data_IF_590377553496
#
_entry.id   IF_590377553496
#
_cell.length_a   1.000
_cell.length_b   1.000
_cell.length_c   1.000
_cell.angle_alpha   90.00
_cell.angle_beta   90.00
_cell.angle_gamma   90.00
#
_symmetry.space_group_name_H-M   'P 1'
#
loop_
_entity.id
_entity.type
_entity.pdbx_description
1 polymer ?
#
# COMPACT_ATOMS: atom_id res chain seq x y z
N UNK A 1 -2.59 12.42 6.74
CA UNK A 1 -1.68 11.41 6.97
C UNK A 1 -2.18 10.71 8.20
N UNK A 2 -3.12 9.39 7.48
CA UNK A 2 -3.74 8.65 7.78
C UNK A 2 -2.47 7.67 8.81
N UNK A 3 -2.42 7.82 10.09
CA UNK A 3 -2.24 6.62 11.09
C UNK A 3 -2.54 5.39 11.71
N UNK A 4 -2.43 4.24 11.52
CA UNK A 4 -3.14 3.14 12.84
C UNK A 4 -2.00 2.56 13.19
N UNK A 5 -2.35 2.12 14.57
CA UNK A 5 -1.90 1.51 15.64
C UNK A 5 -1.95 -0.24 15.20
N UNK A 6 -0.67 -0.76 15.48
CA UNK A 6 -1.19 -2.74 14.89
C UNK A 6 -0.33 -2.84 16.47
N UNK A 7 -0.57 -4.12 16.64
CA UNK A 7 0.32 -5.06 17.69
C UNK A 7 1.25 -5.59 17.18
N UNK A 8 2.15 -5.86 17.12
CA UNK A 8 3.39 -7.00 17.11
C UNK A 8 4.01 -7.07 18.03
N UNK A 9 3.97 -8.84 17.97
CA UNK A 9 4.41 -9.29 19.88
C UNK A 9 3.60 -8.48 20.65
N UNK A 10 4.38 -8.03 21.80
CA UNK A 10 4.04 -7.45 22.82
C UNK A 10 3.87 -5.83 22.90
N UNK A 11 4.71 -4.92 21.44
CA UNK A 11 4.47 -3.72 21.36
C UNK A 11 3.31 -3.03 20.49
N UNK A 12 3.00 -2.32 20.58
CA UNK A 12 2.27 -1.25 19.65
C UNK A 12 3.13 -0.70 19.02
N UNK A 13 2.97 -0.28 17.59
CA UNK A 13 3.68 0.33 16.77
C UNK A 13 2.70 1.30 16.08
N UNK A 14 3.02 2.42 15.53
CA UNK A 14 2.25 3.18 14.58
C UNK A 14 2.61 3.09 12.90
N UNK A 15 1.72 2.26 12.28
CA UNK A 15 1.96 2.66 10.92
C UNK A 15 1.92 3.53 9.69
N UNK A 16 2.56 4.19 9.32
CA UNK A 16 2.67 4.98 8.73
C UNK A 16 3.26 5.10 7.51
N UNK A 17 3.02 5.49 6.14
CA UNK A 17 4.32 5.76 4.82
C UNK A 17 3.52 6.71 4.01
N UNK A 18 4.22 6.96 3.24
CA UNK A 18 4.04 7.90 1.75
C UNK A 18 5.11 7.42 0.56
N UNK A 19 4.18 6.37 -0.52
CA UNK A 19 4.98 6.19 -1.22
C UNK A 19 5.51 7.10 -2.08
N UNK A 20 6.76 6.73 -2.96
CA UNK A 20 6.94 7.45 -4.02
C UNK A 20 6.46 7.82 -5.03
N UNK A 21 5.91 7.05 -5.64
CA UNK A 21 4.58 7.31 -6.63
C UNK A 21 3.26 6.01 -6.14
N UNK A 22 1.95 6.78 -7.00
CA UNK A 22 1.05 5.70 -7.04
C UNK A 22 -0.06 5.79 -8.23
N UNK A 23 -0.41 5.24 -9.16
CA UNK A 23 -0.64 4.88 -10.27
C UNK A 23 -2.31 4.03 -10.53
N UNK A 24 -3.04 4.65 -11.13
CA UNK A 24 -4.26 4.15 -11.46
C UNK A 24 -4.31 3.16 -12.52
N UNK A 25 -4.49 2.00 -12.50
CA UNK A 25 -4.46 1.13 -14.11
C UNK A 25 -5.52 1.53 -14.74
N UNK A 26 -5.85 1.53 -16.00
CA UNK A 26 -6.22 1.99 -16.40
C UNK A 26 -7.31 3.40 -16.21
N UNK A 27 -8.05 3.52 -16.88
CA UNK A 27 -9.00 4.97 -17.11
C UNK A 27 -10.67 4.39 -16.81
N UNK A 28 -10.51 4.91 -15.42
CA UNK A 28 -12.05 4.31 -14.92
C UNK A 28 -13.25 5.83 -14.65
N UNK A 29 -13.76 5.45 -14.67
CA UNK A 29 -14.87 6.54 -15.62
C UNK A 29 -15.86 6.70 -14.30
N UNK A 30 -16.02 5.60 -12.73
CA UNK A 30 -15.93 6.42 -11.49
C UNK A 30 -15.21 5.95 -10.76
N UNK A 31 -15.10 6.76 -9.40
CA UNK A 31 -14.07 6.91 -8.26
C UNK A 31 -14.11 5.64 -7.58
N UNK A 32 -15.33 4.86 -7.47
CA UNK A 32 -15.54 3.77 -6.77
C UNK A 32 -14.29 2.36 -7.58
N UNK A 33 -14.12 2.70 -9.06
CA UNK A 33 -13.05 1.67 -9.64
C UNK A 33 -11.71 2.07 -9.30
N UNK A 34 -11.33 3.27 -9.25
CA UNK A 34 -9.99 3.86 -8.74
C UNK A 34 -9.93 2.96 -7.71
N UNK A 35 -10.14 2.85 -6.31
CA UNK A 35 -10.24 1.80 -5.55
C UNK A 35 -9.33 0.73 -5.55
N UNK A 36 -9.87 0.05 -6.24
CA UNK A 36 -9.24 -1.41 -6.86
C UNK A 36 -8.03 -1.33 -7.39
N UNK A 37 -7.59 -0.24 -8.34
CA UNK A 37 -6.93 -0.79 -9.44
C UNK A 37 -5.73 0.19 -9.24
N UNK A 38 -5.24 0.71 -7.50
CA UNK A 38 -3.97 1.01 -7.17
C UNK A 38 -2.55 0.47 -7.64
N UNK A 39 -1.69 1.18 -8.06
CA UNK A 39 -0.31 0.24 -8.57
C UNK A 39 0.53 1.28 -7.52
N UNK A 40 1.27 0.85 -6.56
CA UNK A 40 2.36 1.44 -5.25
C UNK A 40 3.38 1.12 -5.83
N UNK A 41 4.18 2.52 -5.87
CA UNK A 41 6.05 1.96 -6.84
C UNK A 41 6.68 2.77 -5.86
N UNK A 42 7.80 2.15 -5.22
CA UNK A 42 8.91 2.50 -4.74
C UNK A 42 9.96 2.06 -5.35
N UNK A 43 10.71 3.33 -5.69
CA UNK A 43 11.78 4.05 -6.49
C UNK A 43 13.51 3.95 -5.56
N UNK A 44 14.20 2.60 -5.64
CA UNK A 44 15.38 2.48 -5.06
C UNK A 44 16.45 3.31 -6.35
N UNK A 45 17.76 3.40 -5.30
CA UNK A 45 18.62 3.42 -6.15
C UNK A 45 19.09 1.93 -7.36
N UNK A 46 19.76 1.80 -8.42
CA UNK A 46 20.53 0.97 -8.94
C UNK A 46 21.25 -0.12 -7.77
N UNK A 47 21.05 -1.43 -7.66
CA UNK A 47 21.43 -2.15 -7.45
C UNK A 47 21.12 -2.12 -5.93
N UNK A 48 19.80 -1.99 -5.37
CA UNK A 48 18.93 -1.67 -3.97
C UNK A 48 17.36 -2.22 -4.43
N UNK A 49 17.29 -2.80 -5.40
CA UNK A 49 15.53 -3.78 -5.69
C UNK A 49 15.46 -4.26 -4.01
N UNK A 50 15.93 -5.12 -3.28
CA UNK A 50 15.87 -5.94 -2.22
C UNK A 50 15.66 -4.81 -0.96
N UNK A 51 15.92 -3.80 -0.80
CA UNK A 51 15.72 -2.75 0.23
C UNK A 51 14.35 -2.18 0.22
N UNK A 52 13.23 -2.23 -1.16
CA UNK A 52 11.72 -1.94 -1.72
C UNK A 52 11.09 -2.79 -1.15
N UNK A 53 11.31 -3.79 -0.62
CA UNK A 53 10.75 -5.33 -0.84
C UNK A 53 9.79 -4.99 0.83
N UNK A 54 10.51 -5.02 1.99
CA UNK A 54 10.38 -4.49 3.36
C UNK A 54 8.90 -3.49 3.13
N UNK A 55 9.15 -2.34 2.64
CA UNK A 55 8.20 -0.89 2.72
C UNK A 55 7.21 -1.27 1.70
N UNK A 56 7.01 -2.25 0.61
CA UNK A 56 6.10 -2.49 -0.07
C UNK A 56 5.27 -3.22 1.06
N UNK A 57 5.57 -4.42 1.50
CA UNK A 57 5.26 -5.04 2.14
C UNK A 57 3.99 -4.16 3.13
N UNK A 58 4.47 -3.14 4.08
CA UNK A 58 4.27 -2.47 4.72
C UNK A 58 3.29 -1.37 4.28
N UNK A 59 3.38 -1.00 2.97
CA UNK A 59 2.29 -0.45 2.60
C UNK A 59 1.22 -1.27 1.95
N UNK A 60 1.61 -2.28 1.49
CA UNK A 60 0.25 -3.21 1.04
C UNK A 60 -0.54 -3.63 2.40
N UNK A 61 -0.03 -3.92 3.79
CA UNK A 61 -0.56 -4.36 4.90
C UNK A 61 -1.40 -2.92 5.00
N UNK A 62 -0.70 -1.73 5.50
CA UNK A 62 -1.52 -0.77 5.79
C UNK A 62 -2.88 -0.47 4.61
N UNK A 63 -2.25 -0.79 3.53
CA UNK A 63 -3.70 -0.43 2.59
C UNK A 63 -4.85 -1.30 2.45
N UNK A 64 -4.67 -2.43 2.82
CA UNK A 64 -5.14 -3.98 3.06
C UNK A 64 -5.95 -3.47 3.98
N UNK A 65 -5.23 -3.30 5.74
CA UNK A 65 -5.77 -2.65 6.53
C UNK A 65 -7.25 -1.71 6.58
N UNK A 66 -6.77 -0.32 5.79
CA UNK A 66 -7.25 0.69 5.73
C UNK A 66 -8.95 0.24 4.85
N UNK A 67 -8.52 -0.65 4.01
CA UNK A 67 -9.77 -1.15 2.96
C UNK A 67 -10.97 -1.93 3.56
N UNK A 68 -10.07 -2.94 4.77
CA UNK A 68 -11.24 -4.09 5.46
C UNK A 68 -11.82 -2.82 6.60
N UNK A 69 -10.91 -2.02 7.43
CA UNK A 69 -12.03 -1.01 8.36
C UNK A 69 -12.69 -0.51 7.55
N UNK A 70 -13.15 0.40 6.42
CA UNK A 70 -14.37 0.95 5.66
C UNK A 70 -15.07 -0.03 5.07
N UNK A 71 -14.92 -1.30 5.45
CA UNK A 71 -15.76 -2.12 4.74
C UNK A 71 -15.83 -2.09 3.20
N UNK A 72 -14.58 -2.17 2.46
CA UNK A 72 -14.81 -1.46 0.95
C UNK A 72 -14.83 -3.99 0.24
N UNK A 73 -16.13 -3.56 -0.30
CA UNK A 73 -16.20 -5.16 -0.84
C UNK A 73 -14.63 -5.71 -1.36
N UNK A 74 -13.93 -4.78 -2.25
CA UNK A 74 -12.42 -5.49 -2.25
C UNK A 74 -11.57 -4.43 -2.24
N UNK A 75 -10.95 -5.28 -0.39
CA UNK A 75 -9.74 -5.07 -0.15
C UNK A 75 -8.32 -5.76 -0.59
N UNK A 76 -8.33 -6.11 -1.53
CA UNK A 76 -7.28 -7.34 -2.51
C UNK A 76 -6.05 -6.40 -3.18
N UNK A 77 -4.86 -6.33 -2.73
CA UNK A 77 -4.04 -5.38 -3.49
C UNK A 77 -3.02 -6.02 -4.60
N UNK A 78 -3.51 -5.83 -5.73
CA UNK A 78 -3.08 -6.95 -6.95
C UNK A 78 -1.30 -6.41 -7.33
N UNK A 79 -0.67 -5.65 -6.89
CA UNK A 79 0.78 -5.79 -7.12
C UNK A 79 1.52 -4.75 -6.46
N UNK A 80 2.53 -5.19 -6.54
CA UNK A 80 3.96 -4.29 -5.94
C UNK A 80 4.88 -4.32 -6.82
N UNK A 81 5.63 -3.35 -7.27
CA UNK A 81 6.71 -3.19 -8.06
C UNK A 81 7.85 -2.44 -7.41
N UNK A 82 8.76 -2.42 -7.50
CA UNK A 82 10.41 -2.48 -6.92
C UNK A 82 11.26 -2.42 -7.96
N UNK A 83 12.09 -1.35 -8.73
CA UNK A 83 12.91 -1.33 -9.53
C UNK A 83 14.71 -1.69 -8.51
#
# INVERSE_FOLDING_TARGET
MTSRRIMYDTRQYKTSGRADYTLWYRETHSMSEKAINLVIVEAKKEGMVSAGEAQLLGYMGIVHQERKALRKVNAVVYGMASD
#
